data_IF_949768995097
#
_entry.id   IF_949768995097
#
_cell.length_a   1.000
_cell.length_b   1.000
_cell.length_c   1.000
_cell.angle_alpha   90.00
_cell.angle_beta   90.00
_cell.angle_gamma   90.00
#
_symmetry.space_group_name_H-M   'P 1'
#
loop_
_entity.id
_entity.type
_entity.pdbx_description
1 polymer ?
#
# COMPACT_ATOMS: atom_id res chain seq x y z
N UNK A 1 -81.61 -2.23 -12.38
CA UNK A 1 -81.59 -1.77 -10.86
C UNK A 1 -80.55 -3.15 -10.31
N UNK A 2 -79.19 -3.25 -10.04
CA UNK A 2 -78.53 -4.51 -9.59
C UNK A 2 -77.78 -3.99 -8.35
N UNK A 3 -78.81 -4.32 -7.34
CA UNK A 3 -78.05 -4.40 -5.94
C UNK A 3 -76.31 -4.08 -5.57
N UNK A 4 -75.79 -3.77 -5.57
CA UNK A 4 -74.45 -3.36 -5.00
C UNK A 4 -74.18 -4.16 -3.66
N UNK A 5 -74.13 -4.92 -3.23
CA UNK A 5 -73.75 -5.88 -1.86
C UNK A 5 -72.97 -5.31 -0.98
N UNK A 6 -73.37 -4.95 0.46
CA UNK A 6 -72.69 -4.31 1.23
C UNK A 6 -71.17 -5.22 1.87
N UNK A 7 -71.11 -6.52 1.31
CA UNK A 7 -70.19 -7.58 1.66
C UNK A 7 -69.58 -6.99 0.77
N UNK A 8 -68.99 -6.48 -0.67
CA UNK A 8 -68.30 -5.85 -1.76
C UNK A 8 -67.13 -5.27 -1.19
N UNK A 9 -67.97 -4.21 -0.11
CA UNK A 9 -67.04 -3.19 0.41
C UNK A 9 -65.90 -3.19 1.33
N UNK A 10 -66.02 -4.47 2.50
CA UNK A 10 -65.07 -4.70 3.47
C UNK A 10 -64.19 -5.51 2.62
N UNK A 11 -63.95 -5.97 1.72
CA UNK A 11 -62.93 -6.83 1.28
C UNK A 11 -61.93 -5.63 0.43
N UNK A 12 -61.71 -4.70 0.55
CA UNK A 12 -60.90 -3.65 -0.25
C UNK A 12 -60.39 -2.96 1.04
N UNK A 13 -60.63 -3.24 2.29
CA UNK A 13 -59.47 -2.35 3.13
C UNK A 13 -59.18 -2.98 3.97
N UNK A 14 -58.72 -4.27 4.02
CA UNK A 14 -57.75 -5.12 4.66
C UNK A 14 -56.21 -5.60 4.28
N UNK A 15 -56.11 -5.02 2.26
CA UNK A 15 -54.61 -5.09 1.89
C UNK A 15 -53.75 -4.11 2.39
N UNK A 16 -54.11 -3.38 2.71
CA UNK A 16 -53.28 -2.01 2.98
C UNK A 16 -52.05 -1.66 4.08
N UNK A 17 -52.45 -2.30 5.01
CA UNK A 17 -52.07 -2.16 6.51
C UNK A 17 -50.41 -3.36 6.66
N UNK A 18 -50.04 -3.93 5.73
CA UNK A 18 -49.37 -5.05 5.87
C UNK A 18 -48.03 -5.17 5.29
N UNK A 19 -47.92 -3.49 4.75
CA UNK A 19 -46.00 -3.38 3.95
C UNK A 19 -45.52 -2.44 5.15
N UNK A 20 -45.60 -1.94 5.84
CA UNK A 20 -44.67 -1.46 7.08
C UNK A 20 -44.03 -1.99 8.59
N UNK A 21 -44.04 -3.37 8.17
CA UNK A 21 -42.87 -4.36 8.87
C UNK A 21 -41.58 -4.90 8.57
N UNK A 22 -40.73 -4.14 7.81
CA UNK A 22 -39.63 -4.73 7.93
C UNK A 22 -38.19 -3.91 7.26
N UNK A 23 -38.31 -2.59 7.27
CA UNK A 23 -37.09 -1.80 7.15
C UNK A 23 -35.88 -2.71 8.33
N UNK A 24 -35.12 -2.89 7.82
CA UNK A 24 -34.13 -3.72 8.59
C UNK A 24 -33.42 -2.16 9.17
N UNK A 25 -33.27 -2.28 10.50
CA UNK A 25 -32.92 -0.98 10.71
C UNK A 25 -31.54 -1.05 10.73
N UNK A 26 -31.28 -0.46 9.74
CA UNK A 26 -29.37 0.02 9.42
C UNK A 26 -29.01 1.22 10.65
N UNK A 27 -28.09 0.05 11.40
CA UNK A 27 -27.57 0.66 12.71
C UNK A 27 -26.35 1.14 11.62
N UNK A 28 -26.21 2.64 11.58
CA UNK A 28 -25.71 3.75 10.67
C UNK A 28 -24.35 3.24 11.80
N UNK A 29 -23.40 2.89 11.55
CA UNK A 29 -21.72 2.20 11.93
C UNK A 29 -21.63 3.39 11.81
N UNK A 30 -20.94 3.98 13.04
CA UNK A 30 -20.53 4.75 13.77
C UNK A 30 -18.89 4.55 13.03
N UNK A 31 -18.95 5.72 11.85
CA UNK A 31 -17.37 6.34 11.42
C UNK A 31 -16.69 6.12 12.01
N UNK A 32 -15.31 6.16 11.76
CA UNK A 32 -14.47 5.99 12.75
C UNK A 32 -13.90 5.23 14.27
N UNK A 33 -13.10 5.69 15.08
CA UNK A 33 -12.82 4.77 16.21
C UNK A 33 -11.58 4.68 16.58
N UNK A 34 -10.97 4.41 17.51
CA UNK A 34 -9.25 3.78 18.15
C UNK A 34 -9.70 2.34 17.97
N UNK A 35 -8.88 1.89 17.80
CA UNK A 35 -8.40 0.29 17.63
C UNK A 35 -6.91 0.34 17.63
N UNK A 36 -6.87 -1.01 19.03
CA UNK A 36 -5.97 -0.87 20.24
C UNK A 36 -5.52 -2.46 19.52
N UNK A 37 -4.25 -2.56 19.05
CA UNK A 37 -3.29 -4.22 19.04
C UNK A 37 -2.64 -4.24 19.60
N UNK A 38 -2.15 -5.76 20.41
CA UNK A 38 -0.87 -5.75 20.67
C UNK A 38 -0.21 -6.44 19.51
N UNK A 39 1.06 -5.61 19.76
CA UNK A 39 2.57 -6.11 18.65
C UNK A 39 3.28 -7.47 19.39
N UNK A 40 3.60 -8.00 18.35
CA UNK A 40 4.57 -9.24 18.89
C UNK A 40 5.72 -8.90 19.69
N UNK A 41 6.03 -7.79 19.69
CA UNK A 41 7.35 -7.12 20.50
C UNK A 41 7.47 -5.67 20.15
N UNK A 42 7.93 -4.91 20.56
CA UNK A 42 8.54 -3.44 21.08
C UNK A 42 8.91 -2.91 19.76
N UNK A 43 8.60 -1.72 18.86
CA UNK A 43 9.02 -1.43 18.06
C UNK A 43 10.52 0.03 18.33
N UNK A 44 11.57 -0.40 18.16
CA UNK A 44 13.28 0.16 18.41
C UNK A 44 13.48 0.94 17.32
N UNK A 45 13.00 0.27 16.26
CA UNK A 45 13.84 0.80 15.03
C UNK A 45 12.38 1.19 14.11
N UNK A 46 11.77 2.37 13.18
CA UNK A 46 11.19 2.18 12.59
C UNK A 46 11.61 2.47 10.74
N UNK A 47 12.74 1.86 9.96
CA UNK A 47 13.75 2.02 9.25
C UNK A 47 13.57 0.17 8.80
N UNK A 48 12.62 0.15 7.59
CA UNK A 48 12.38 -1.16 6.89
C UNK A 48 13.72 -1.41 6.40
N UNK A 49 14.62 -0.34 5.75
CA UNK A 49 15.28 -1.03 4.78
C UNK A 49 16.47 -1.21 6.19
N UNK A 50 16.90 -0.80 6.89
CA UNK A 50 17.96 -0.95 7.85
C UNK A 50 18.42 -2.23 8.69
N UNK A 51 16.43 -3.04 9.33
CA UNK A 51 16.46 -3.61 9.71
C UNK A 51 15.58 -4.70 8.78
N UNK A 52 15.63 -6.28 9.26
CA UNK A 52 15.00 -6.98 8.94
C UNK A 52 13.87 -7.65 10.20
N UNK A 53 13.57 -6.83 10.99
CA UNK A 53 13.44 -7.36 11.53
C UNK A 53 11.91 -7.15 11.55
N UNK A 54 10.82 -8.16 12.32
CA UNK A 54 9.30 -8.02 11.74
C UNK A 54 8.65 -7.19 12.19
N UNK A 55 8.89 -6.78 13.21
CA UNK A 55 7.93 -5.94 13.69
C UNK A 55 8.18 -4.43 13.10
N UNK A 56 9.57 -3.84 12.90
CA UNK A 56 9.70 -3.00 12.02
C UNK A 56 8.91 -3.21 10.36
N UNK A 57 9.16 -3.86 9.96
CA UNK A 57 8.21 -4.05 9.01
C UNK A 57 6.77 -4.46 8.93
N UNK A 58 6.45 -5.28 9.99
CA UNK A 58 4.94 -4.80 10.22
C UNK A 58 4.42 -3.57 10.19
N UNK A 59 5.13 -2.56 11.25
CA UNK A 59 4.87 -0.92 11.37
C UNK A 59 4.53 -0.19 10.46
N UNK A 60 5.84 -0.61 9.33
CA UNK A 60 6.05 0.13 7.81
C UNK A 60 5.04 -0.19 7.02
N UNK A 61 4.40 -1.54 7.14
CA UNK A 61 3.12 -1.56 5.83
C UNK A 61 2.18 -0.73 6.12
N UNK A 62 2.39 0.15 7.35
CA UNK A 62 0.95 0.88 8.01
C UNK A 62 1.16 2.24 7.72
N UNK A 63 2.68 2.73 7.30
CA UNK A 63 3.15 3.92 6.91
C UNK A 63 3.68 4.16 5.37
N UNK A 64 3.81 2.97 4.66
CA UNK A 64 4.52 3.04 3.38
C UNK A 64 3.64 2.06 2.28
N UNK A 65 4.26 2.78 0.98
CA UNK A 65 3.44 1.49 0.12
C UNK A 65 4.75 0.83 -0.77
N UNK A 66 4.12 0.20 -1.57
CA UNK A 66 5.17 -0.58 -2.54
C UNK A 66 4.75 -0.71 -3.53
N UNK A 67 5.64 -1.12 -4.59
CA UNK A 67 5.53 -0.65 -6.18
C UNK A 67 4.50 -2.08 -6.46
N UNK A 68 4.67 -3.19 -5.84
CA UNK A 68 4.08 -4.35 -6.55
C UNK A 68 3.31 -5.26 -4.76
N UNK A 69 2.86 -6.08 -4.49
CA UNK A 69 2.38 -6.69 -3.19
C UNK A 69 2.26 -8.03 -3.96
N UNK A 70 1.70 -8.78 -2.64
CA UNK A 70 1.31 -10.72 -2.67
C UNK A 70 -0.08 -11.04 -2.73
N UNK A 71 -0.54 -11.08 -3.54
CA UNK A 71 -1.54 -11.73 -3.42
C UNK A 71 -1.88 -13.28 -2.39
N UNK A 72 -3.21 -13.24 -1.69
CA UNK A 72 -3.44 -14.28 -0.98
C UNK A 72 -2.99 -15.68 -1.29
N UNK A 73 -2.37 -16.28 -2.94
CA UNK A 73 -2.03 -16.93 -3.82
C UNK A 73 -0.87 -16.80 -3.72
N UNK A 74 -0.16 -16.05 -3.46
CA UNK A 74 1.30 -15.86 -3.49
C UNK A 74 1.30 -14.87 -4.68
N UNK A 75 0.91 -14.84 -5.56
CA UNK A 75 0.82 -14.06 -6.98
C UNK A 75 0.92 -12.76 -6.88
N UNK A 76 2.10 -12.01 -7.08
CA UNK A 76 2.72 -10.32 -7.31
C UNK A 76 1.63 -9.79 -8.11
N UNK A 77 0.90 -8.83 -7.60
CA UNK A 77 0.09 -7.56 -7.67
C UNK A 77 0.57 -6.24 -7.90
N UNK A 78 0.44 -5.77 -8.86
CA UNK A 78 0.30 -4.23 -8.76
C UNK A 78 -0.36 -3.72 -7.68
N UNK A 79 0.40 -2.72 -7.03
CA UNK A 79 -0.48 -1.60 -6.05
C UNK A 79 -0.13 -0.17 -6.16
N UNK A 80 0.87 0.20 -6.21
CA UNK A 80 1.16 1.64 -6.88
C UNK A 80 1.41 1.81 -8.43
N UNK A 81 2.18 0.76 -9.26
CA UNK A 81 2.04 0.54 -10.27
C UNK A 81 0.54 0.67 -11.32
N UNK A 82 0.36 1.03 -11.99
CA UNK A 82 -0.84 1.50 -12.86
C UNK A 82 -0.68 -0.01 -14.27
N UNK A 83 0.64 0.28 -14.81
CA UNK A 83 1.17 -1.11 -15.65
C UNK A 83 2.67 -0.78 -15.62
N UNK A 84 3.29 -1.89 -16.11
CA UNK A 84 4.34 -1.79 -16.67
C UNK A 84 4.15 -2.76 -18.56
N UNK A 85 5.42 -2.56 -18.96
CA UNK A 85 6.08 -3.21 -19.88
C UNK A 85 7.73 -3.94 -19.91
N UNK A 86 7.71 -4.83 -21.11
CA UNK A 86 9.30 -5.71 -20.82
C UNK A 86 9.51 -5.00 -22.58
N UNK A 87 10.69 -5.04 -22.96
CA UNK A 87 11.50 -5.09 -24.04
C UNK A 87 11.41 -6.35 -24.26
N UNK A 88 11.69 -7.42 -25.80
CA UNK A 88 11.45 -8.33 -26.53
C UNK A 88 12.63 -9.11 -26.15
N UNK A 89 14.05 -8.35 -25.49
CA UNK A 89 15.30 -8.46 -25.03
C UNK A 89 14.68 -9.22 -23.50
N UNK A 90 14.35 -8.60 -22.74
CA UNK A 90 13.95 -8.74 -21.47
C UNK A 90 14.61 -7.86 -20.28
N UNK A 91 15.77 -6.78 -21.38
CA UNK A 91 16.54 -5.96 -20.09
C UNK A 91 15.88 -4.90 -20.12
N UNK A 92 14.87 -4.11 -20.94
CA UNK A 92 14.09 -2.80 -20.82
C UNK A 92 13.14 -2.73 -19.67
N UNK A 93 12.80 -2.62 -18.59
CA UNK A 93 11.40 -2.52 -17.89
C UNK A 93 11.01 -1.06 -17.96
N UNK A 94 9.60 -0.86 -17.95
CA UNK A 94 8.87 0.55 -17.89
C UNK A 94 8.04 0.69 -16.98
N UNK A 95 8.06 1.39 -16.12
CA UNK A 95 6.96 1.38 -14.80
C UNK A 95 6.23 2.88 -14.84
N UNK A 96 4.55 2.68 -14.61
CA UNK A 96 4.42 4.00 -14.99
C UNK A 96 2.86 3.64 -13.87
N UNK A 97 3.69 4.85 -12.70
CA UNK A 97 2.17 4.71 -11.47
C UNK A 97 1.08 5.41 -11.44
N UNK A 98 0.24 4.88 -10.99
CA UNK A 98 -1.22 5.24 -10.93
C UNK A 98 -1.18 6.69 -10.68
N UNK A 99 -2.31 7.19 -11.63
CA UNK A 99 -3.07 8.52 -10.96
C UNK A 99 -3.15 8.64 -9.35
N UNK A 100 -3.32 10.03 -8.75
CA UNK A 100 -3.53 10.26 -7.34
C UNK A 100 -3.06 10.12 -6.25
N UNK A 101 -1.43 8.94 -6.48
CA UNK A 101 -0.73 8.69 -5.48
C UNK A 101 -0.30 9.99 -5.06
N UNK A 102 -0.27 10.19 -3.84
CA UNK A 102 0.13 11.46 -2.90
C UNK A 102 0.88 10.98 -1.20
N UNK A 103 2.09 11.84 -0.93
CA UNK A 103 2.09 11.53 0.26
C UNK A 103 1.08 12.18 1.74
N UNK A 104 1.02 11.55 2.61
CA UNK A 104 0.68 11.83 4.04
C UNK A 104 0.79 13.90 4.21
N UNK A 105 1.89 14.19 3.60
CA UNK A 105 1.34 16.12 3.04
C UNK A 105 1.01 16.66 2.18
N UNK A 106 0.03 15.63 1.34
CA UNK A 106 -0.35 16.21 0.19
C UNK A 106 0.40 15.88 -0.97
N UNK A 107 2.03 16.71 -1.13
CA UNK A 107 2.13 16.48 -2.28
C UNK A 107 2.08 14.50 -2.98
N UNK A 108 2.59 14.91 -4.57
CA UNK A 108 2.62 13.80 -5.22
C UNK A 108 3.52 12.54 -5.15
N UNK A 109 3.29 11.32 -4.77
CA UNK A 109 4.82 10.40 -4.97
C UNK A 109 5.01 10.36 -6.91
N UNK A 110 6.41 10.11 -6.94
CA UNK A 110 7.39 10.63 -8.24
C UNK A 110 7.88 9.43 -8.47
N UNK A 111 8.37 9.45 -9.83
CA UNK A 111 9.45 8.61 -10.36
C UNK A 111 10.59 8.23 -9.84
N UNK A 112 10.95 9.58 -9.45
CA UNK A 112 12.10 9.44 -8.67
C UNK A 112 11.66 8.96 -7.51
N UNK A 113 10.94 9.14 -6.37
CA UNK A 113 10.94 8.61 -4.84
C UNK A 113 11.20 7.18 -4.76
N UNK A 114 10.50 6.81 -6.34
CA UNK A 114 10.61 5.21 -6.74
C UNK A 114 11.93 4.80 -6.98
N UNK A 115 13.05 5.34 -7.35
CA UNK A 115 13.85 5.16 -8.02
C UNK A 115 15.18 5.36 -6.94
N UNK A 116 14.95 6.13 -6.19
CA UNK A 116 15.91 6.70 -4.87
C UNK A 116 15.51 5.23 -3.97
N UNK A 117 14.18 5.13 -3.72
CA UNK A 117 13.97 4.06 -2.78
C UNK A 117 14.52 2.46 -3.48
N UNK A 118 14.39 2.34 -4.64
CA UNK A 118 14.86 1.09 -5.13
C UNK A 118 16.35 0.65 -4.86
N UNK A 119 17.00 1.86 -5.49
CA UNK A 119 18.26 1.85 -5.23
C UNK A 119 18.81 1.84 -3.27
N UNK A 120 18.13 2.44 -2.77
CA UNK A 120 19.14 2.53 -1.34
C UNK A 120 18.24 1.17 -0.91
N UNK A 121 17.46 0.22 -1.03
CA UNK A 121 16.80 -1.10 -0.58
C UNK A 121 17.79 -1.97 -1.40
N UNK A 122 18.08 -2.09 -2.26
CA UNK A 122 19.01 -2.65 -3.59
C UNK A 122 20.43 -3.08 -2.37
N UNK A 123 20.54 -2.03 -1.86
CA UNK A 123 22.26 -1.85 -0.63
C UNK A 123 22.06 -2.79 0.26
N UNK A 124 21.08 -3.14 0.72
CA UNK A 124 20.57 -3.39 1.91
C UNK A 124 20.49 -4.97 2.19
N UNK A 125 19.05 -5.00 1.07
CA UNK A 125 18.00 -6.69 0.76
C UNK A 125 18.84 -7.25 -0.11
N UNK A 126 19.33 -8.76 0.53
CA UNK A 126 20.01 -9.85 -0.62
C UNK A 126 19.69 -10.02 -2.29
N UNK A 127 17.87 -9.72 -2.14
CA UNK A 127 17.15 -10.16 -3.41
C UNK A 127 17.67 -8.59 -4.14
N UNK A 128 17.07 -8.01 -3.42
CA UNK A 128 17.92 -6.33 -3.87
C UNK A 128 19.40 -6.55 -4.74
N UNK A 129 20.26 -6.65 -3.74
CA UNK A 129 22.02 -6.71 -4.35
C UNK A 129 22.04 -7.68 -5.80
N UNK A 130 20.79 -8.92 -5.95
CA UNK A 130 20.99 -9.59 -7.04
C UNK A 130 20.36 -8.90 -7.66
N UNK A 131 18.79 -8.09 -7.35
CA UNK A 131 18.68 -7.30 -9.06
C UNK A 131 19.65 -6.55 -9.15
N UNK A 132 20.16 -5.12 -8.47
CA UNK A 132 21.55 -4.67 -8.62
C UNK A 132 22.71 -5.35 -9.45
N UNK A 133 22.84 -6.13 -9.45
CA UNK A 133 24.37 -7.03 -10.08
C UNK A 133 23.46 -7.00 -11.24
N UNK A 134 22.28 -7.39 -11.86
CA UNK A 134 21.64 -7.63 -12.98
C UNK A 134 22.02 -5.89 -13.66
N UNK A 135 21.39 -4.49 -12.88
CA UNK A 135 21.12 -3.47 -13.28
C UNK A 135 22.02 -2.56 -13.64
N UNK A 136 22.03 -2.66 -15.39
CA UNK A 136 22.69 -1.35 -16.04
C UNK A 136 22.38 0.20 -14.98
N UNK A 137 21.34 0.44 -15.10
CA UNK A 137 20.67 1.75 -14.64
C UNK A 137 18.89 1.75 -14.06
N UNK A 138 19.14 2.62 -13.67
CA UNK A 138 17.63 2.78 -13.24
C UNK A 138 17.04 4.44 -12.94
N UNK A 139 16.17 5.04 -13.85
CA UNK A 139 16.41 6.39 -13.72
C UNK A 139 14.53 6.81 -14.29
N UNK A 140 14.16 8.09 -13.15
CA UNK A 140 12.69 8.55 -13.76
C UNK A 140 13.15 8.87 -15.54
N UNK A 141 12.00 8.65 -16.46
CA UNK A 141 11.40 9.30 -17.45
C UNK A 141 10.94 9.98 -17.42
N UNK A 142 9.93 10.42 -16.78
CA UNK A 142 9.03 11.66 -16.20
C UNK A 142 8.92 11.67 -15.02
N UNK A 143 7.31 12.52 -14.38
CA UNK A 143 7.13 12.20 -13.19
C UNK A 143 6.70 10.83 -12.62
N UNK A 144 5.93 10.53 -13.64
CA UNK A 144 5.29 8.90 -12.97
C UNK A 144 5.84 7.75 -13.57
N UNK A 145 6.63 8.04 -14.62
CA UNK A 145 6.90 6.93 -15.46
C UNK A 145 8.93 6.72 -14.97
N UNK A 146 9.30 5.37 -14.85
CA UNK A 146 10.61 5.13 -14.06
C UNK A 146 10.55 4.03 -15.34
N UNK A 147 12.62 3.83 -15.50
CA UNK A 147 12.66 2.27 -16.08
C UNK A 147 14.17 2.38 -15.81
N UNK A 148 13.73 0.94 -15.64
CA UNK A 148 14.83 0.14 -15.30
C UNK A 148 15.57 -0.56 -16.13
N UNK A 149 17.05 -0.64 -16.86
CA UNK A 149 17.57 -1.19 -18.13
C UNK A 149 18.70 -1.82 -16.82
N UNK A 150 18.71 -3.57 -17.17
CA UNK A 150 19.34 -4.32 -16.92
C UNK A 150 20.45 -4.68 -17.82
N UNK A 151 21.84 -4.69 -17.33
CA UNK A 151 22.95 -5.09 -18.37
C UNK A 151 23.03 -6.65 -18.71
N UNK A 152 22.07 -7.38 -18.20
CA UNK A 152 21.81 -8.96 -18.39
C UNK A 152 20.38 -9.01 -17.77
N UNK A 153 19.91 -10.31 -18.93
CA UNK A 153 18.11 -10.36 -18.58
C UNK A 153 18.40 -11.07 -17.05
N UNK A 154 17.15 -10.34 -16.35
CA UNK A 154 16.93 -11.18 -14.81
C UNK A 154 15.71 -11.30 -14.91
N UNK A 155 14.93 -12.43 -14.66
CA UNK A 155 13.53 -12.95 -15.23
C UNK A 155 12.58 -12.42 -13.58
N UNK A 156 13.39 -12.61 -12.09
CA UNK A 156 12.32 -12.39 -11.37
C UNK A 156 12.59 -10.74 -10.84
N UNK A 157 12.44 -10.03 -12.03
CA UNK A 157 12.27 -8.54 -11.34
C UNK A 157 11.29 -8.20 -10.53
N UNK A 158 9.90 -9.03 -11.31
CA UNK A 158 8.72 -8.12 -10.31
C UNK A 158 8.68 -8.93 -8.54
N UNK A 159 9.30 -10.45 -8.95
CA UNK A 159 9.46 -11.11 -7.39
C UNK A 159 10.08 -10.34 -6.32
N UNK A 160 11.42 -9.85 -6.92
CA UNK A 160 11.98 -8.82 -6.06
C UNK A 160 11.39 -7.44 -5.78
N UNK A 161 10.79 -7.06 -6.79
CA UNK A 161 9.72 -5.55 -6.86
C UNK A 161 8.56 -6.07 -5.54
N UNK A 162 8.14 -7.07 -5.58
CA UNK A 162 6.92 -7.60 -5.01
C UNK A 162 7.03 -8.66 -3.74
N UNK A 163 8.13 -8.43 -3.44
CA UNK A 163 8.13 -9.30 -2.17
C UNK A 163 7.90 -8.94 -1.16
N UNK A 164 7.31 -9.94 -0.18
CA UNK A 164 6.54 -9.46 1.16
C UNK A 164 7.12 -9.25 2.70
N UNK A 165 8.19 -10.26 2.66
CA UNK A 165 9.32 -9.90 3.69
C UNK A 165 11.04 -9.54 3.89
N UNK A 166 11.27 -10.02 4.70
CA UNK A 166 12.91 -9.48 4.64
C UNK A 166 12.84 -7.47 5.10
N UNK A 167 13.87 -7.35 4.40
CA UNK A 167 13.80 -5.71 3.92
C UNK A 167 12.78 -5.65 2.77
N UNK A 168 11.36 -5.16 2.86
CA UNK A 168 10.54 -5.14 1.58
C UNK A 168 11.27 -3.74 1.15
N UNK A 169 10.40 -3.38 -0.48
CA UNK A 169 11.02 -2.48 -1.03
C UNK A 169 10.30 -1.17 -0.95
N UNK A 170 9.64 -0.69 0.34
CA UNK A 170 8.73 0.17 0.44
C UNK A 170 9.11 1.30 -0.39
N UNK A 171 8.74 2.37 -0.94
CA UNK A 171 8.61 3.87 -1.50
C UNK A 171 8.40 4.89 -1.05
N UNK A 172 9.99 5.50 -0.20
CA UNK A 172 9.95 6.57 0.32
C UNK A 172 10.08 8.08 -0.24
N UNK A 173 9.82 9.15 0.06
CA UNK A 173 10.47 10.27 -0.78
C UNK A 173 11.45 10.83 -0.77
N UNK A 174 11.90 10.69 -1.95
CA UNK A 174 13.45 10.72 -2.69
C UNK A 174 14.21 11.06 -1.71
N UNK A 175 14.33 12.41 -0.98
CA UNK A 175 15.49 12.77 0.27
C UNK A 175 15.80 12.06 1.33
N UNK A 176 14.45 11.31 1.53
CA UNK A 176 14.61 10.38 2.41
C UNK A 176 15.11 8.82 2.00
N UNK A 177 14.70 8.23 0.94
CA UNK A 177 15.44 7.37 0.75
C UNK A 177 17.05 7.45 -0.09
N UNK A 178 17.52 8.76 0.35
CA UNK A 178 19.31 9.13 0.29
C UNK A 178 19.84 8.96 1.17
N UNK A 179 19.09 8.61 2.02
CA UNK A 179 19.72 8.29 3.70
C UNK A 179 20.82 7.19 3.29
N UNK A 180 22.16 7.68 3.67
CA UNK A 180 22.85 6.45 3.04
C UNK A 180 22.47 5.29 3.89
N UNK A 181 22.90 4.21 3.24
CA UNK A 181 22.11 2.91 3.77
C UNK A 181 23.06 2.44 5.49
N UNK A 182 23.77 3.06 5.68
CA UNK A 182 24.23 2.71 7.18
C UNK A 182 23.96 3.52 7.94
N UNK A 183 22.62 4.49 7.42
CA UNK A 183 22.09 5.10 8.51
C UNK A 183 20.71 5.22 8.73
N UNK A 184 19.85 5.46 9.88
CA UNK A 184 18.86 5.28 9.96
C UNK A 184 18.00 6.40 9.32
N UNK A 185 16.75 6.67 8.73
CA UNK A 185 15.70 7.44 8.22
C UNK A 185 15.37 8.42 9.67
N UNK A 186 15.19 9.82 9.60
CA UNK A 186 14.61 10.23 10.60
C UNK A 186 13.50 10.72 10.37
N UNK A 187 12.90 10.52 8.83
CA UNK A 187 11.75 11.32 8.62
C UNK A 187 10.94 10.16 8.15
N UNK A 188 9.66 10.06 8.52
CA UNK A 188 8.73 8.87 8.33
C UNK A 188 7.26 9.13 7.61
N UNK A 189 7.77 10.15 6.87
CA UNK A 189 6.99 10.96 5.57
C UNK A 189 6.77 9.45 4.61
N UNK A 190 5.24 9.19 4.80
CA UNK A 190 4.72 7.59 3.92
C UNK A 190 3.42 7.95 3.16
N UNK A 191 3.00 6.96 2.40
CA UNK A 191 1.90 7.10 1.54
C UNK A 191 0.91 5.99 1.67
N UNK A 192 1.28 5.15 2.93
CA UNK A 192 0.52 4.22 3.34
C UNK A 192 -1.04 4.52 4.12
N UNK A 193 -1.60 3.60 4.59
CA UNK A 193 -3.31 3.61 4.98
C UNK A 193 -3.34 4.49 6.07
N UNK A 194 -2.22 4.83 6.97
CA UNK A 194 -2.09 5.56 8.07
C UNK A 194 -1.01 6.21 8.51
N UNK A 195 -1.15 7.57 9.08
CA UNK A 195 0.73 8.63 9.20
C UNK A 195 0.97 7.90 10.35
N UNK A 196 2.16 8.09 10.77
CA UNK A 196 2.83 7.53 12.21
C UNK A 196 2.81 9.18 13.33
N UNK A 197 2.46 8.60 14.10
CA UNK A 197 2.37 10.23 14.82
C UNK A 197 3.14 10.18 15.78
N UNK A 198 4.67 10.80 15.66
CA UNK A 198 6.37 10.57 16.36
C UNK A 198 6.28 11.25 17.37
N UNK A 199 5.45 11.92 17.75
CA UNK A 199 5.33 12.81 19.28
C UNK A 199 4.73 11.74 20.15
N UNK A 200 3.63 10.61 20.13
CA UNK A 200 3.19 10.04 20.62
C UNK A 200 3.64 8.73 20.82
N UNK A 201 4.89 8.47 20.35
CA UNK A 201 5.74 7.36 20.20
C UNK A 201 6.09 6.79 20.90
N UNK A 202 6.38 6.18 22.31
CA UNK A 202 6.77 5.87 23.44
C UNK A 202 7.43 4.35 23.97
N UNK A 203 8.83 4.40 22.93
CA UNK A 203 9.04 2.86 22.90
C UNK A 203 8.98 2.04 24.43
N UNK A 204 8.31 1.26 24.22
CA UNK A 204 8.29 0.31 24.93
C UNK A 204 6.41 0.34 25.65
N UNK A 205 6.21 0.70 25.49
CA UNK A 205 4.35 1.30 25.65
C UNK A 205 3.63 0.96 24.59
N UNK A 206 3.33 2.51 23.47
CA UNK A 206 2.60 2.56 22.65
C UNK A 206 3.11 3.04 21.53
N UNK A 207 2.67 3.11 19.84
CA UNK A 207 3.20 3.36 18.63
C UNK A 207 1.44 3.63 18.24
N UNK A 208 1.50 5.14 17.82
CA UNK A 208 0.73 6.01 17.79
C UNK A 208 -0.09 6.15 15.77
N UNK A 209 -0.69 5.81 15.41
CA UNK A 209 -1.51 6.24 13.88
C UNK A 209 -2.08 6.60 14.30
#
# INVERSE_FOLDING_TARGET
MSDLSRRTFLAGTTAAAAVTIGAPFVHAQKRGGTMRFIAHADLKVLDPIWTTAYITRNHSYLIYDTLYGTDEKDQIRPQMVAKHSVSSDGKRWTFTLRDGLKWHNGKPVTAEDCTESIKRWAKRDPFGKLLAAHMGKISPQDSKTFVLELAERFGPVLEALGKPSSNVPFIMPAHVAATPDSEQIKDFLGSGPFRFVKDEWQPGNQVVY
#
